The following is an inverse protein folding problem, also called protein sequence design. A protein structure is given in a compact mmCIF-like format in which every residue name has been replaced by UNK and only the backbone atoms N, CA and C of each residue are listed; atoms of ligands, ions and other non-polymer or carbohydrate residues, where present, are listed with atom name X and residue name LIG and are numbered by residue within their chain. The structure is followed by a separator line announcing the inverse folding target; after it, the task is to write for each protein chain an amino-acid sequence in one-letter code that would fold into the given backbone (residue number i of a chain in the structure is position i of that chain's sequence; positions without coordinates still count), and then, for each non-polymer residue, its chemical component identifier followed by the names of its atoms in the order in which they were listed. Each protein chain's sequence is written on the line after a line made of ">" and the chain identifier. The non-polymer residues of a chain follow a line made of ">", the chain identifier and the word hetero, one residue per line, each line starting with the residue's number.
data_IF_725883504911
#
_entry.id   IF_725883504911
#
_cell.length_a   1.000
_cell.length_b   1.000
_cell.length_c   1.000
_cell.angle_alpha   90.00
_cell.angle_beta   90.00
_cell.angle_gamma   90.00
#
_symmetry.space_group_name_H-M   'P 1'
#
loop_
_entity.id
_entity.type
_entity.pdbx_description
1 polymer ?
#
# COMPACT_ATOMS: atom_id res chain seq x y z
N UNK A 1 4.68 -6.99 -34.63
CA UNK A 1 3.70 -5.97 -34.03
C UNK A 1 5.01 -5.35 -33.09
N UNK A 2 5.65 -4.31 -32.96
CA UNK A 2 6.46 -3.42 -32.16
C UNK A 2 7.17 -4.51 -30.86
N UNK A 3 6.00 -5.08 -29.79
CA UNK A 3 6.45 -5.74 -28.92
C UNK A 3 6.24 -7.41 -28.88
N UNK A 4 6.04 -7.76 -29.74
CA UNK A 4 6.14 -9.36 -29.96
C UNK A 4 7.32 -10.41 -28.71
N UNK A 5 7.06 -10.96 -28.18
CA UNK A 5 7.90 -11.25 -27.18
C UNK A 5 9.70 -11.71 -27.95
N UNK A 6 9.49 -12.34 -29.10
CA UNK A 6 11.00 -12.58 -29.89
C UNK A 6 11.54 -11.19 -30.18
N UNK A 7 10.63 -10.22 -30.58
CA UNK A 7 11.80 -8.91 -30.63
C UNK A 7 12.08 -8.31 -29.01
N UNK A 8 11.24 -8.37 -28.13
CA UNK A 8 11.44 -7.63 -26.60
C UNK A 8 12.76 -8.58 -26.42
N UNK A 9 13.16 -10.08 -26.72
CA UNK A 9 14.01 -11.12 -26.17
C UNK A 9 15.21 -10.56 -26.51
N UNK A 10 15.46 -10.40 -28.23
CA UNK A 10 16.35 -10.16 -29.49
C UNK A 10 16.72 -8.47 -29.13
N UNK A 11 15.83 -7.98 -28.57
CA UNK A 11 16.31 -6.19 -28.07
C UNK A 11 17.07 -6.63 -27.01
N UNK A 12 16.59 -7.22 -25.61
CA UNK A 12 17.01 -7.20 -24.44
C UNK A 12 18.64 -7.71 -24.98
N UNK A 13 18.81 -9.16 -25.23
CA UNK A 13 20.30 -9.97 -25.40
C UNK A 13 20.93 -9.08 -25.86
N UNK A 14 20.71 -8.12 -26.86
CA UNK A 14 21.54 -7.29 -27.76
C UNK A 14 21.68 -5.94 -26.81
N UNK A 15 20.79 -5.30 -25.93
CA UNK A 15 21.27 -4.25 -25.05
C UNK A 15 21.86 -4.84 -23.78
N UNK A 16 22.11 -6.37 -23.18
CA UNK A 16 23.02 -7.31 -22.43
C UNK A 16 24.44 -7.79 -22.86
N UNK A 17 24.64 -7.64 -24.00
CA UNK A 17 25.94 -8.04 -24.95
C UNK A 17 26.78 -6.36 -24.85
N UNK A 18 26.06 -5.23 -25.72
CA UNK A 18 26.53 -3.87 -25.37
C UNK A 18 26.79 -3.29 -23.83
N UNK A 19 26.21 -3.78 -23.26
CA UNK A 19 26.92 -3.83 -21.98
C UNK A 19 28.00 -4.44 -21.03
N UNK A 20 28.27 -5.70 -21.69
CA UNK A 20 29.31 -6.26 -21.52
C UNK A 20 28.52 -7.53 -20.63
N UNK A 21 27.33 -7.99 -20.94
CA UNK A 21 26.73 -9.15 -19.80
C UNK A 21 26.49 -10.15 -21.20
N UNK A 22 26.54 -11.75 -20.44
CA UNK A 22 26.28 -12.80 -21.42
C UNK A 22 24.84 -12.53 -21.95
N UNK A 23 24.68 -13.24 -23.19
CA UNK A 23 23.25 -13.28 -23.54
C UNK A 23 22.40 -14.91 -22.46
N UNK A 24 21.59 -14.75 -22.11
CA UNK A 24 20.87 -15.80 -21.29
C UNK A 24 19.33 -15.86 -21.84
N UNK A 25 18.95 -17.24 -22.04
CA UNK A 25 17.83 -17.63 -22.50
C UNK A 25 16.18 -17.21 -21.40
N UNK A 26 15.82 -16.15 -21.77
CA UNK A 26 14.60 -15.34 -20.60
C UNK A 26 13.56 -15.98 -20.91
N UNK A 27 12.39 -16.33 -20.46
CA UNK A 27 11.03 -16.64 -20.48
C UNK A 27 10.13 -15.66 -20.20
N UNK A 28 9.41 -15.21 -21.65
CA UNK A 28 8.08 -14.56 -21.02
C UNK A 28 7.21 -14.84 -21.50
N UNK A 29 6.34 -15.11 -19.69
CA UNK A 29 5.24 -15.78 -19.94
C UNK A 29 3.95 -14.69 -20.70
N UNK A 30 3.81 -13.13 -20.30
CA UNK A 30 3.14 -12.48 -20.82
C UNK A 30 3.44 -10.90 -21.24
N UNK A 31 3.03 -10.36 -22.27
CA UNK A 31 2.84 -8.81 -22.43
C UNK A 31 1.58 -7.99 -22.66
N UNK A 32 1.84 -7.05 -21.97
CA UNK A 32 0.30 -5.88 -21.90
C UNK A 32 1.48 -4.30 -21.91
N UNK A 33 0.44 -4.10 -23.05
CA UNK A 33 0.74 -2.60 -23.87
C UNK A 33 -0.08 -1.54 -23.21
N UNK A 34 -0.37 -0.66 -22.75
CA UNK A 34 -1.09 0.53 -22.26
C UNK A 34 -0.74 1.38 -23.63
N UNK A 35 -1.83 1.79 -24.39
CA UNK A 35 -1.61 2.77 -25.29
C UNK A 35 -1.50 3.89 -24.37
N UNK A 36 -2.51 4.56 -23.82
CA UNK A 36 -3.06 5.36 -23.02
C UNK A 36 -1.71 6.00 -21.97
N UNK A 37 -1.61 5.33 -21.22
CA UNK A 37 -0.24 5.56 -20.55
C UNK A 37 1.39 5.05 -21.22
N UNK A 38 1.52 4.63 -22.64
CA UNK A 38 2.59 4.44 -23.18
C UNK A 38 3.68 3.90 -22.61
N UNK A 39 3.29 2.63 -21.73
CA UNK A 39 3.77 1.88 -20.39
C UNK A 39 3.73 0.21 -21.18
N UNK A 40 4.53 -0.73 -21.04
CA UNK A 40 4.72 -1.75 -21.55
C UNK A 40 4.98 -2.87 -19.91
N UNK A 41 4.29 -3.64 -19.69
CA UNK A 41 4.32 -4.71 -18.42
C UNK A 41 5.03 -5.97 -19.18
N UNK A 42 6.29 -6.45 -18.86
CA UNK A 42 6.83 -7.85 -19.43
C UNK A 42 6.53 -8.77 -17.82
N UNK A 43 5.93 -9.77 -17.89
CA UNK A 43 5.32 -10.84 -17.16
C UNK A 43 6.45 -11.94 -17.19
N UNK A 44 7.26 -12.28 -16.61
CA UNK A 44 8.39 -13.35 -17.07
C UNK A 44 8.19 -14.44 -16.48
N UNK A 45 8.77 -15.57 -16.30
CA UNK A 45 7.84 -17.09 -15.67
C UNK A 45 8.47 -16.95 -13.93
N UNK A 46 9.90 -16.62 -14.44
CA UNK A 46 10.29 -16.57 -12.65
C UNK A 46 11.33 -15.65 -12.36
N UNK A 47 11.58 -14.96 -10.68
CA UNK A 47 12.55 -13.98 -10.76
C UNK A 47 13.84 -14.26 -11.54
N UNK A 48 14.78 -14.62 -11.39
CA UNK A 48 16.12 -15.49 -12.48
C UNK A 48 15.63 -14.25 -13.68
N UNK A 49 14.43 -14.71 -14.85
CA UNK A 49 13.98 -13.96 -15.70
C UNK A 49 13.68 -12.28 -15.83
N UNK A 50 12.93 -11.71 -14.85
CA UNK A 50 12.73 -10.98 -14.26
C UNK A 50 14.11 -9.93 -13.69
N UNK A 51 14.98 -10.61 -13.26
CA UNK A 51 16.12 -9.81 -12.78
C UNK A 51 17.35 -9.91 -14.16
N UNK A 52 17.16 -10.48 -15.10
CA UNK A 52 18.05 -10.31 -16.82
C UNK A 52 17.19 -9.62 -17.51
N UNK A 53 15.91 -9.37 -17.27
CA UNK A 53 15.07 -8.07 -18.30
C UNK A 53 15.60 -6.86 -17.56
N UNK A 54 15.86 -6.72 -16.30
CA UNK A 54 16.07 -5.44 -15.41
C UNK A 54 17.62 -5.01 -15.74
N UNK A 55 18.30 -6.15 -15.53
CA UNK A 55 19.80 -5.98 -15.29
C UNK A 55 20.28 -5.28 -14.39
N UNK A 56 21.91 -5.35 -14.22
CA UNK A 56 22.14 -4.84 -13.30
C UNK A 56 21.88 -3.14 -13.32
N UNK A 57 21.59 -3.18 -11.98
CA UNK A 57 21.32 -1.55 -11.55
C UNK A 57 19.95 -0.86 -12.74
N UNK A 58 19.42 -1.63 -13.68
CA UNK A 58 18.08 -1.28 -13.83
C UNK A 58 19.00 -0.79 -15.89
N UNK A 59 19.81 -1.51 -15.55
CA UNK A 59 20.42 -0.82 -16.87
C UNK A 59 19.70 -1.08 -18.14
N UNK A 60 19.32 -2.91 -18.45
CA UNK A 60 18.62 -3.10 -19.63
C UNK A 60 17.32 -2.85 -19.95
N UNK A 61 16.50 -2.87 -18.56
CA UNK A 61 15.18 -2.04 -18.79
C UNK A 61 15.72 -0.27 -19.09
N UNK A 62 16.15 0.05 -18.90
CA UNK A 62 16.40 1.38 -19.13
C UNK A 62 16.51 2.05 -20.03
N UNK A 63 17.74 1.58 -20.67
CA UNK A 63 18.10 1.35 -22.14
C UNK A 63 16.95 0.61 -23.26
N UNK A 64 16.34 -0.09 -22.94
CA UNK A 64 15.34 -0.72 -23.71
C UNK A 64 13.88 -0.10 -23.49
N UNK A 65 13.35 0.60 -22.41
CA UNK A 65 12.56 2.20 -22.48
C UNK A 65 12.84 3.23 -23.42
N UNK A 66 14.21 3.55 -23.11
CA UNK A 66 14.63 4.65 -23.77
C UNK A 66 14.46 4.32 -25.48
N UNK A 67 14.78 2.91 -26.20
CA UNK A 67 15.03 2.81 -27.39
C UNK A 67 13.72 2.81 -27.81
N UNK A 68 12.63 1.75 -27.25
CA UNK A 68 11.40 2.07 -27.38
C UNK A 68 10.34 3.29 -27.37
N UNK A 69 11.00 3.98 -26.82
CA UNK A 69 10.00 5.75 -26.26
C UNK A 69 9.24 5.76 -25.81
N UNK A 70 9.11 4.20 -24.73
CA UNK A 70 8.19 4.22 -23.37
C UNK A 70 8.38 5.47 -22.10
N UNK A 71 7.25 6.00 -21.86
CA UNK A 71 7.28 6.37 -20.07
C UNK A 71 7.64 5.36 -19.41
N UNK A 72 7.50 4.09 -19.57
CA UNK A 72 8.05 3.37 -18.20
C UNK A 72 7.86 1.71 -18.64
N UNK A 73 8.74 1.03 -18.25
CA UNK A 73 8.39 -0.44 -18.68
C UNK A 73 8.39 -1.25 -17.09
N UNK A 74 7.52 -1.58 -16.81
CA UNK A 74 7.13 -3.03 -15.56
C UNK A 74 7.60 -4.13 -16.10
N UNK A 75 8.23 -4.53 -15.35
CA UNK A 75 9.06 -6.14 -15.27
C UNK A 75 8.52 -6.73 -14.05
N UNK A 76 7.26 -7.88 -14.18
CA UNK A 76 7.00 -8.80 -12.98
C UNK A 76 7.26 -10.42 -13.21
N UNK A 77 7.13 -10.68 -11.74
CA UNK A 77 7.33 -12.57 -11.99
C UNK A 77 5.95 -13.29 -12.21
N UNK A 78 5.97 -13.66 -12.84
CA UNK A 78 4.81 -14.63 -12.66
C UNK A 78 4.06 -15.17 -10.92
N UNK A 79 5.59 -15.54 -10.54
CA UNK A 79 5.34 -15.82 -8.81
C UNK A 79 4.78 -14.61 -7.82
N UNK A 80 4.76 -13.78 -8.51
CA UNK A 80 4.23 -12.49 -7.71
C UNK A 80 3.19 -12.38 -7.64
N UNK A 81 2.42 -12.56 -8.91
CA UNK A 81 1.42 -12.53 -8.91
C UNK A 81 0.25 -13.92 -8.50
N UNK A 82 1.35 -14.90 -8.51
CA UNK A 82 1.01 -16.07 -8.29
C UNK A 82 0.46 -15.90 -6.40
N UNK A 83 1.54 -15.77 -5.42
CA UNK A 83 1.24 -15.13 -4.16
C UNK A 83 0.24 -14.30 -3.93
N UNK A 84 -0.21 -13.10 -4.74
CA UNK A 84 -1.21 -11.81 -4.59
C UNK A 84 -2.74 -12.75 -5.12
N UNK A 85 -2.74 -13.24 -5.74
CA UNK A 85 -3.98 -14.35 -6.37
C UNK A 85 -4.38 -15.30 -5.14
N UNK A 86 -3.01 -15.60 -4.70
CA UNK A 86 -3.59 -17.10 -3.14
C UNK A 86 -3.90 -15.92 -2.18
N UNK A 87 -3.67 -14.63 -1.31
CA UNK A 87 -4.08 -13.90 -0.76
C UNK A 87 -5.02 -13.31 -0.93
N UNK A 88 -5.74 -12.72 -1.86
CA UNK A 88 -6.84 -12.58 -2.74
C UNK A 88 -7.56 -13.53 -2.23
N UNK A 89 -7.71 -14.87 -2.38
CA UNK A 89 -8.41 -15.98 -2.71
C UNK A 89 -8.68 -16.18 -0.83
N UNK A 90 -7.67 -15.94 0.14
CA UNK A 90 -7.84 -15.74 1.48
C UNK A 90 -8.75 -14.69 1.73
N UNK A 91 -8.26 -13.55 1.72
CA UNK A 91 -9.19 -12.86 2.26
C UNK A 91 -10.25 -12.59 1.17
N UNK A 92 -10.96 -13.15 0.34
CA UNK A 92 -11.88 -13.36 -0.19
C UNK A 92 -12.87 -14.34 0.60
N UNK A 93 -12.26 -15.57 1.23
CA UNK A 93 -13.09 -16.79 1.88
C UNK A 93 -12.74 -15.99 3.56
N UNK A 94 -12.05 -15.29 3.86
CA UNK A 94 -11.94 -14.52 5.47
C UNK A 94 -13.00 -13.83 5.36
N UNK A 95 -13.62 -12.94 4.06
CA UNK A 95 -14.51 -11.93 3.86
C UNK A 95 -16.08 -12.50 4.49
N UNK A 96 -16.56 -13.15 3.33
CA UNK A 96 -17.01 -13.93 3.09
C UNK A 96 -17.65 -15.00 4.12
N UNK A 97 -17.12 -15.16 5.47
CA UNK A 97 -17.02 -16.15 6.31
C UNK A 97 -17.46 -15.24 8.12
N UNK A 98 -17.41 -14.08 7.29
CA UNK A 98 -17.91 -13.11 8.03
C UNK A 98 -19.52 -12.96 8.29
N UNK A 99 -20.51 -13.32 9.52
CA UNK A 99 -21.45 -13.26 9.86
C UNK A 99 -21.89 -11.38 10.44
N UNK A 100 -21.85 -10.91 9.02
CA UNK A 100 -22.54 -9.21 8.91
C UNK A 100 -22.67 -8.83 7.72
N UNK A 101 -24.06 -8.25 7.90
CA UNK A 101 -24.67 -7.84 6.61
C UNK A 101 -24.39 -6.26 6.62
N UNK A 102 -23.25 -6.15 6.03
CA UNK A 102 -22.83 -4.48 5.43
C UNK A 102 -22.82 -4.72 4.21
N UNK A 103 -22.76 -3.35 3.71
CA UNK A 103 -22.93 -2.49 2.18
C UNK A 103 -21.34 -2.70 1.86
N UNK A 104 -20.54 -1.81 3.24
CA UNK A 104 -19.37 -1.94 2.32
C UNK A 104 -18.26 -3.35 2.29
N UNK A 105 -18.77 -4.45 2.92
CA UNK A 105 -18.02 -5.91 2.93
C UNK A 105 -18.77 -6.43 1.93
N UNK A 106 -19.90 -6.36 1.91
CA UNK A 106 -20.37 -6.97 0.06
C UNK A 106 -19.51 -6.28 -1.29
N UNK A 107 -19.60 -5.10 -0.98
CA UNK A 107 -18.82 -3.82 -1.79
C UNK A 107 -17.35 -4.60 -2.02
N UNK A 108 -16.61 -4.66 -0.78
CA UNK A 108 -15.07 -5.45 -0.87
C UNK A 108 -15.39 -6.34 -1.34
N UNK A 109 -16.38 -7.80 -1.32
CA UNK A 109 -15.83 -8.92 -1.79
C UNK A 109 -15.87 -8.65 -2.85
N UNK A 110 -17.07 -8.06 -4.20
CA UNK A 110 -16.97 -7.95 -5.37
C UNK A 110 -15.89 -7.46 -5.80
N UNK A 111 -14.99 -6.62 -5.11
CA UNK A 111 -14.04 -6.05 -5.58
C UNK A 111 -12.88 -6.55 -5.66
N UNK A 112 -12.35 -7.50 -4.75
CA UNK A 112 -11.64 -8.65 -4.31
C UNK A 112 -12.11 -9.59 -5.49
N UNK A 113 -13.06 -10.01 -5.92
CA UNK A 113 -13.63 -11.04 -7.17
C UNK A 113 -12.76 -10.48 -8.11
N UNK A 114 -13.28 -8.85 -8.62
CA UNK A 114 -13.30 -8.54 -9.95
C UNK A 114 -11.31 -8.27 -10.50
N UNK A 115 -10.62 -7.89 -9.03
CA UNK A 115 -9.53 -8.17 -8.66
C UNK A 115 -8.66 -9.39 -9.09
N UNK A 116 -9.49 -10.48 -8.88
CA UNK A 116 -8.90 -12.13 -8.78
C UNK A 116 -9.52 -12.00 -9.98
N UNK A 117 -10.22 -11.68 -10.88
CA UNK A 117 -10.42 -11.87 -12.43
C UNK A 117 -9.34 -11.14 -13.28
N UNK A 118 -8.93 -10.10 -12.80
CA UNK A 118 -8.35 -8.44 -13.31
C UNK A 118 -6.63 -8.96 -13.14
N UNK A 119 -6.45 -9.81 -12.50
CA UNK A 119 -5.06 -9.87 -11.41
C UNK A 119 -3.72 -8.63 -12.28
N UNK A 120 -3.78 -8.79 -13.50
CA UNK A 120 -2.72 -8.29 -14.23
C UNK A 120 -2.74 -6.42 -14.28
N UNK A 121 -3.89 -6.53 -14.57
CA UNK A 121 -4.27 -5.36 -15.50
C UNK A 121 -5.38 -4.35 -14.12
N UNK A 122 -6.12 -5.06 -12.93
CA UNK A 122 -6.87 -4.71 -12.32
C UNK A 122 -6.51 -2.81 -11.85
N UNK A 123 -6.72 -1.73 -12.06
CA UNK A 123 -6.80 -0.72 -11.50
C UNK A 123 -8.03 0.11 -10.97
N UNK A 124 -8.19 0.71 -9.60
CA UNK A 124 -8.72 0.95 -8.77
C UNK A 124 -9.20 2.11 -9.19
N UNK A 125 -8.92 3.15 -9.73
CA UNK A 125 -9.33 4.78 -10.41
C UNK A 125 -10.02 4.10 -11.45
N UNK A 126 -9.97 3.83 -12.74
CA UNK A 126 -10.87 2.69 -13.81
C UNK A 126 -12.16 2.60 -13.16
N UNK A 127 -11.60 1.38 -12.12
CA UNK A 127 -13.03 0.13 -11.63
C UNK A 127 -13.79 1.29 -10.77
N UNK A 128 -13.52 2.04 -10.39
CA UNK A 128 -14.81 2.64 -8.95
C UNK A 128 -15.24 3.92 -10.56
N UNK A 129 -14.47 3.90 -11.55
CA UNK A 129 -15.68 4.91 -12.18
C UNK A 129 -16.47 4.16 -13.08
N UNK A 130 -16.26 3.05 -13.21
CA UNK A 130 -17.00 1.90 -14.32
C UNK A 130 -17.87 1.34 -13.52
N UNK A 131 -17.96 1.38 -12.17
CA UNK A 131 -18.58 0.30 -10.91
C UNK A 131 -19.48 1.83 -10.22
N UNK A 132 -20.98 1.20 -10.72
CA UNK A 132 -21.15 2.19 -9.41
C UNK A 132 -21.37 1.16 -7.57
N UNK A 133 -21.32 1.81 -6.82
CA UNK A 133 -21.43 1.43 -5.61
C UNK A 133 -22.39 2.02 -4.76
N UNK A 134 -23.32 1.17 -4.26
CA UNK A 134 -24.20 1.43 -3.04
C UNK A 134 -23.48 1.76 -1.64
N UNK A 135 -24.15 3.16 -1.01
CA UNK A 135 -22.93 3.43 0.03
C UNK A 135 -24.13 3.12 1.20
N UNK A 136 -24.10 2.82 2.11
CA UNK A 136 -24.71 2.49 3.93
C UNK A 136 -25.37 3.74 3.81
N UNK A 137 -26.48 3.42 4.58
CA UNK A 137 -27.26 4.34 5.30
C UNK A 137 -26.79 4.36 6.85
N UNK A 138 -25.92 3.97 6.95
CA UNK A 138 -25.58 4.21 8.25
C UNK A 138 -23.67 3.74 8.24
N UNK A 139 -23.19 4.77 9.63
CA UNK A 139 -21.91 4.51 9.80
C UNK A 139 -21.68 3.05 9.89
N UNK A 140 -20.70 2.73 8.77
CA UNK A 140 -20.45 0.78 9.01
C UNK A 140 -18.75 1.06 9.75
N UNK A 141 -18.42 1.77 9.61
CA UNK A 141 -16.58 1.91 9.52
C UNK A 141 -15.96 3.13 10.45
N UNK A 142 -14.82 3.32 11.00
CA UNK A 142 -14.19 4.09 11.33
C UNK A 142 -13.01 3.91 10.97
N UNK A 143 -12.72 4.83 10.25
CA UNK A 143 -10.88 5.31 9.31
C UNK A 143 -9.70 5.60 10.56
N UNK A 144 -8.64 5.16 10.95
CA UNK A 144 -7.82 5.63 11.41
C UNK A 144 -6.92 6.04 10.75
N UNK A 145 -7.54 7.50 10.05
CA UNK A 145 -6.84 9.01 9.12
C UNK A 145 -5.10 8.99 9.98
N UNK A 146 -3.91 8.64 9.44
CA UNK A 146 -3.22 9.79 10.23
C UNK A 146 -2.47 10.30 9.23
N UNK A 147 -3.03 10.56 7.55
CA UNK A 147 -2.53 11.36 6.75
C UNK A 147 -1.84 11.37 5.93
N UNK A 148 -0.66 9.75 6.04
CA UNK A 148 -0.09 9.45 5.22
C UNK A 148 -1.29 8.76 3.86
N UNK A 149 0.18 8.20 3.06
CA UNK A 149 -0.35 7.58 1.65
C UNK A 149 -1.31 6.61 2.09
N UNK A 150 -1.03 5.72 2.78
CA UNK A 150 -1.65 4.60 3.09
C UNK A 150 -3.01 4.58 4.03
N UNK A 151 -2.67 5.32 5.05
CA UNK A 151 -3.97 5.45 5.45
C UNK A 151 -4.76 6.44 5.18
N UNK A 152 -4.18 7.55 3.99
CA UNK A 152 -5.64 7.96 2.86
C UNK A 152 -5.83 7.12 1.77
N UNK A 153 -5.30 6.22 1.36
CA UNK A 153 -5.82 5.57 0.38
C UNK A 153 -6.71 4.37 1.24
N UNK A 154 -6.87 4.07 2.60
CA UNK A 154 -7.70 3.39 3.11
C UNK A 154 -8.99 4.20 3.02
N UNK A 155 -8.79 5.36 3.88
CA UNK A 155 -10.32 6.42 3.79
C UNK A 155 -10.78 6.53 2.54
N UNK A 156 -9.83 6.76 0.96
CA UNK A 156 -10.37 6.73 -0.25
C UNK A 156 -11.29 5.21 -0.43
N UNK A 157 -10.79 4.53 -0.38
CA UNK A 157 -11.41 3.01 -0.74
C UNK A 157 -12.78 2.56 0.27
N UNK A 158 -12.36 3.28 1.62
CA UNK A 158 -13.69 3.21 2.62
C UNK A 158 -15.44 3.64 2.15
N UNK A 159 -15.00 4.99 1.63
CA UNK A 159 -15.81 5.91 0.78
C UNK A 159 -16.28 5.24 -0.44
N UNK A 160 -15.55 4.75 -1.38
CA UNK A 160 -15.56 4.06 -2.96
C UNK A 160 -16.32 2.80 -2.49
N UNK A 161 -16.46 1.83 -1.57
CA UNK A 161 -16.55 0.77 -1.08
C UNK A 161 -18.37 1.34 -0.72
N UNK A 162 -18.22 2.18 -0.21
CA UNK A 162 -19.85 2.50 0.35
C UNK A 162 -20.34 1.92 1.79
N UNK A 163 -18.82 2.11 2.47
CA UNK A 163 -18.96 1.60 4.09
C UNK A 163 -19.61 3.08 4.54
N UNK A 164 -19.43 4.12 4.45
CA UNK A 164 -20.36 5.51 4.32
C UNK A 164 -19.26 5.72 6.23
N UNK A 165 -17.93 6.01 5.78
CA UNK A 165 -16.81 5.58 6.95
C UNK A 165 -17.33 7.17 7.70
N UNK A 166 -16.56 7.10 8.64
CA UNK A 166 -15.95 8.37 9.73
C UNK A 166 -14.74 8.43 9.65
N UNK A 167 -13.79 9.42 9.63
CA UNK A 167 -12.04 9.15 10.02
C UNK A 167 -12.28 9.69 11.61
N UNK A 168 -11.11 9.26 12.37
CA UNK A 168 -10.54 9.71 13.31
C UNK A 168 -9.05 9.81 13.30
N UNK A 169 -8.21 11.17 13.63
CA UNK A 169 -7.31 11.39 13.73
C UNK A 169 -7.09 11.44 15.21
N UNK A 170 -5.47 10.46 15.93
CA UNK A 170 -4.98 10.75 17.08
C UNK A 170 -4.51 11.29 16.97
N UNK A 171 -4.18 12.88 17.73
CA UNK A 171 -3.31 13.79 17.74
C UNK A 171 -2.26 13.59 19.06
N UNK A 172 -1.49 13.26 18.89
CA UNK A 172 -0.25 13.46 20.34
C UNK A 172 0.66 14.68 19.92
N UNK A 173 0.54 15.55 18.96
CA UNK A 173 1.13 16.77 18.64
C UNK A 173 2.27 16.83 17.87
N UNK A 174 2.75 17.68 16.98
CA UNK A 174 3.63 17.70 15.84
C UNK A 174 4.76 17.13 15.90
N UNK A 175 5.23 16.58 17.03
CA UNK A 175 6.32 15.42 16.58
C UNK A 175 6.27 13.98 15.69
N UNK A 176 4.66 13.71 16.34
CA UNK A 176 4.24 12.47 15.75
C UNK A 176 3.07 12.89 14.34
N UNK A 177 3.02 13.98 14.59
CA UNK A 177 1.11 14.06 13.54
C UNK A 177 2.16 15.91 13.20
N UNK A 178 2.91 15.84 12.36
CA UNK A 178 3.31 17.21 11.14
C UNK A 178 1.93 17.51 10.52
N UNK A 179 2.25 18.96 10.80
CA UNK A 179 1.65 19.96 10.31
C UNK A 179 1.32 19.60 8.70
N UNK A 180 1.71 19.02 7.80
CA UNK A 180 1.76 18.62 6.53
C UNK A 180 0.77 17.52 5.84
N UNK A 181 0.62 16.58 7.40
CA UNK A 181 -0.27 15.43 7.44
C UNK A 181 -1.71 15.99 7.65
N UNK A 182 -1.78 16.87 8.66
CA UNK A 182 -2.77 17.49 8.90
C UNK A 182 -3.65 18.52 7.56
N UNK A 183 -2.41 18.55 6.74
CA UNK A 183 -3.40 19.33 5.56
C UNK A 183 -3.72 17.93 4.67
N UNK A 184 -3.13 17.26 4.30
CA UNK A 184 -3.48 15.94 3.83
C UNK A 184 -4.88 15.45 4.49
N UNK A 185 -5.09 15.49 5.83
CA UNK A 185 -6.11 15.09 6.22
C UNK A 185 -7.03 16.07 5.85
N UNK A 186 -7.38 17.08 5.41
CA UNK A 186 -8.13 18.10 5.66
C UNK A 186 -8.46 18.31 4.45
N UNK A 187 -7.22 17.98 3.45
CA UNK A 187 -7.53 17.74 1.44
C UNK A 187 -8.63 16.83 1.22
N UNK A 188 -8.39 15.74 2.15
CA UNK A 188 -8.66 14.55 2.09
C UNK A 188 -10.31 14.70 2.48
N UNK A 189 -10.66 15.41 3.28
CA UNK A 189 -12.29 15.13 4.51
C UNK A 189 -12.90 15.90 3.56
N UNK A 190 -12.36 17.15 3.03
CA UNK A 190 -12.73 17.78 2.05
C UNK A 190 -13.72 17.77 0.84
N UNK A 191 -12.62 17.12 0.30
CA UNK A 191 -12.70 16.22 -1.06
C UNK A 191 -13.39 14.90 -1.40
N UNK A 192 -14.10 14.05 -0.21
CA UNK A 192 -14.18 13.02 0.18
C UNK A 192 -15.95 13.26 0.60
N UNK A 193 -16.21 14.17 1.25
CA UNK A 193 -17.05 14.57 2.23
C UNK A 193 -17.40 14.01 2.96
N UNK A 194 -16.40 13.86 4.07
CA UNK A 194 -16.22 12.52 5.17
C UNK A 194 -16.15 13.21 6.11
N UNK A 195 -16.96 12.74 7.15
CA UNK A 195 -17.04 13.24 9.15
C UNK A 195 -15.66 12.86 9.47
N UNK A 196 -15.09 14.11 10.29
CA UNK A 196 -13.51 13.56 10.43
C UNK A 196 -13.50 14.23 11.79
N UNK A 197 -12.92 13.58 12.86
CA UNK A 197 -12.61 14.12 14.19
C UNK A 197 -10.90 14.00 14.72
N UNK A 198 -10.82 15.09 15.34
CA UNK A 198 -9.42 15.25 16.37
C UNK A 198 -9.50 14.51 17.42
N UNK A 199 -8.56 13.44 17.80
CA UNK A 199 -8.73 13.18 18.72
C UNK A 199 -7.33 13.28 19.45
N UNK A 200 -7.36 14.38 20.47
CA UNK A 200 -6.19 14.75 21.27
C UNK A 200 -6.14 13.32 22.52
N UNK A 201 -4.63 12.86 22.20
CA UNK A 201 -3.40 11.63 22.97
C UNK A 201 -2.67 12.47 24.02
N UNK A 202 -2.39 12.13 24.72
CA UNK A 202 -0.69 12.52 25.44
C UNK A 202 -0.03 10.95 25.10
N UNK A 203 1.12 11.68 24.25
CA UNK A 203 2.14 10.37 24.35
C UNK A 203 3.14 10.95 24.59
N UNK A 204 3.44 11.53 25.64
CA UNK A 204 4.53 12.22 26.61
C UNK A 204 5.24 11.32 27.40
N UNK A 205 4.51 9.90 27.96
CA UNK A 205 5.32 9.02 28.19
C UNK A 205 6.46 8.41 27.03
N UNK A 206 5.58 8.00 25.92
CA UNK A 206 6.02 7.60 25.23
C UNK A 206 7.24 7.85 24.35
N UNK A 207 7.42 9.45 24.29
CA UNK A 207 8.48 10.09 23.79
C UNK A 207 9.34 9.86 24.77
N UNK A 208 9.09 10.09 25.99
CA UNK A 208 10.32 10.55 26.68
C UNK A 208 10.86 8.54 26.58
N UNK A 209 10.24 7.77 27.19
CA UNK A 209 10.77 6.37 26.66
C UNK A 209 11.67 6.14 25.58
N UNK A 210 11.17 6.72 24.42
CA UNK A 210 12.03 6.60 23.12
C UNK A 210 13.14 7.06 23.32
N UNK A 211 12.93 8.13 23.65
CA UNK A 211 14.42 8.69 24.18
C UNK A 211 15.28 8.14 25.20
N UNK A 212 15.03 6.83 25.70
CA UNK A 212 15.87 6.32 26.47
C UNK A 212 16.94 5.22 25.81
N UNK A 213 16.43 5.27 23.93
CA UNK A 213 17.54 3.95 23.58
C UNK A 213 16.52 2.50 23.94
N UNK A 214 15.83 2.24 25.26
CA UNK A 214 15.51 0.93 25.20
C UNK A 214 14.21 0.60 24.32
N UNK A 215 13.61 1.43 23.83
CA UNK A 215 12.48 1.35 23.03
C UNK A 215 12.28 1.81 21.64
N UNK A 216 12.10 1.38 20.84
CA UNK A 216 10.91 1.80 19.61
C UNK A 216 9.83 1.75 19.36
N UNK A 217 9.78 3.16 18.99
CA UNK A 217 8.55 4.35 19.32
C UNK A 217 7.38 3.69 18.79
N UNK A 218 7.46 3.23 17.69
CA UNK A 218 6.03 3.20 16.45
C UNK A 218 5.15 1.51 17.16
N UNK A 219 5.50 0.37 18.08
CA UNK A 219 5.29 -0.21 18.98
C UNK A 219 4.11 0.37 19.53
N UNK A 220 4.50 1.42 20.61
CA UNK A 220 3.71 1.56 21.59
C UNK A 220 2.61 3.14 21.10
N UNK A 221 2.89 3.48 20.24
CA UNK A 221 2.45 4.37 19.32
C UNK A 221 1.02 3.90 18.75
N UNK A 222 1.25 2.83 17.60
CA UNK A 222 0.38 1.83 16.91
C UNK A 222 -0.84 1.71 18.12
N UNK A 223 0.06 0.61 19.48
CA UNK A 223 -0.86 0.02 20.32
C UNK A 223 -2.03 1.46 21.10
N UNK A 224 -1.58 2.37 21.52
CA UNK A 224 -2.38 3.57 21.78
C UNK A 224 -3.36 4.00 21.01
N UNK A 225 -3.02 4.44 19.60
CA UNK A 225 -3.49 4.85 18.43
C UNK A 225 -4.79 3.67 18.09
N UNK A 226 -4.47 2.29 18.39
CA UNK A 226 -5.62 1.24 17.97
C UNK A 226 -6.47 1.41 19.24
N UNK A 227 -5.95 1.15 20.21
CA UNK A 227 -7.14 1.77 21.79
C UNK A 227 -8.15 2.74 21.69
N UNK A 228 -7.38 4.10 21.37
CA UNK A 228 -8.56 5.07 20.96
C UNK A 228 -9.32 4.73 19.88
N UNK A 229 -8.54 4.49 18.73
CA UNK A 229 -9.96 4.23 17.52
C UNK A 229 -10.82 3.27 17.96
N UNK A 230 -10.33 2.00 18.62
CA UNK A 230 -11.57 1.15 19.48
C UNK A 230 -12.59 1.85 20.30
N UNK A 231 -11.74 2.27 21.49
CA UNK A 231 -12.98 3.21 22.43
C UNK A 231 -14.02 3.78 21.51
N UNK A 232 -13.33 4.83 21.00
CA UNK A 232 -14.62 5.30 19.53
C UNK A 232 -15.21 4.52 19.10
N UNK A 233 -15.07 3.45 18.34
CA UNK A 233 -16.44 2.65 17.63
C UNK A 233 -16.80 2.08 18.69
N UNK A 234 -16.36 1.61 19.60
CA UNK A 234 -17.46 0.71 20.67
C UNK A 234 -18.22 2.00 20.95
N UNK A 235 -17.85 3.35 21.41
CA UNK A 235 -18.66 4.24 22.08
C UNK A 235 -19.47 4.73 20.93
N UNK A 236 -19.79 4.67 19.77
CA UNK A 236 -20.02 4.84 18.57
C UNK A 236 -20.76 4.23 18.00
N UNK A 237 -21.00 2.83 18.38
CA UNK A 237 -21.47 1.66 18.12
C UNK A 237 -21.21 1.08 16.85
N UNK A 238 -19.87 1.44 15.95
CA UNK A 238 -19.70 1.56 15.25
C UNK A 238 -18.52 0.13 14.37
N UNK A 239 -19.14 -0.95 13.84
CA UNK A 239 -18.74 -2.58 13.67
C UNK A 239 -17.40 -2.57 13.11
N UNK A 240 -16.82 -1.76 12.69
CA UNK A 240 -15.63 -1.57 11.83
C UNK A 240 -14.80 -0.67 11.97
N UNK A 241 -13.42 -0.96 12.20
CA UNK A 241 -12.44 -0.19 12.62
C UNK A 241 -11.21 -0.52 11.18
N UNK A 242 -11.12 0.73 10.41
CA UNK A 242 -9.82 0.66 8.77
C UNK A 242 -8.65 0.84 9.04
N UNK A 243 -7.79 0.32 9.13
CA UNK A 243 -6.17 0.66 9.00
C UNK A 243 -5.93 0.65 7.64
N UNK A 244 -4.86 0.96 7.66
CA UNK A 244 -3.86 1.80 6.35
C UNK A 244 -2.83 0.17 6.32
N UNK A 245 -2.80 -0.51 7.74
CA UNK A 245 -1.42 -1.37 7.13
C UNK A 245 -1.62 -2.75 6.29
N UNK A 246 -0.71 -2.78 5.12
CA UNK A 246 -0.78 -3.61 3.97
C UNK A 246 0.23 -5.44 4.47
N UNK A 247 0.55 -5.36 5.75
CA UNK A 247 1.11 -6.74 6.27
C UNK A 247 -0.14 -7.76 6.09
N UNK A 248 -1.06 -7.51 6.98
CA UNK A 248 -1.86 -8.31 7.17
C UNK A 248 -3.01 -8.78 6.05
N UNK A 249 -2.58 -9.48 5.28
CA UNK A 249 -3.02 -10.07 4.18
C UNK A 249 -3.85 -11.15 4.32
N UNK A 250 -4.86 -11.95 3.70
CA UNK A 250 -5.13 -13.28 3.40
C UNK A 250 -5.89 -13.35 4.80
N UNK A 251 -5.55 -14.45 5.45
CA UNK A 251 -6.61 -14.63 6.52
C UNK A 251 -6.90 -13.77 7.81
N UNK A 252 -5.58 -12.96 7.69
CA UNK A 252 -5.65 -11.66 8.77
C UNK A 252 -6.25 -10.65 8.73
N UNK A 253 -6.57 -10.21 7.32
CA UNK A 253 -7.08 -9.29 7.10
C UNK A 253 -8.18 -8.41 7.97
N UNK A 254 -8.97 -9.41 8.45
CA UNK A 254 -10.19 -8.96 8.90
C UNK A 254 -10.15 -9.78 9.96
N UNK A 255 -9.81 -9.12 11.35
CA UNK A 255 -10.06 -10.07 12.61
C UNK A 255 -10.88 -9.36 13.54
N UNK A 256 -11.63 -10.16 14.36
CA UNK A 256 -12.11 -9.98 15.57
C UNK A 256 -11.99 -9.40 16.54
N UNK A 257 -11.85 -8.05 17.08
CA UNK A 257 -11.19 -7.70 18.37
C UNK A 257 -11.81 -7.99 19.28
N UNK A 258 -12.99 -7.11 19.74
CA UNK A 258 -13.25 -7.51 20.94
C UNK A 258 -15.38 -7.44 21.03
N UNK A 259 -15.92 -8.12 21.52
CA UNK A 259 -17.55 -8.46 21.69
C UNK A 259 -18.11 -8.73 19.82
N UNK A 260 -18.49 -7.44 19.15
CA UNK A 260 -19.04 -7.02 17.57
C UNK A 260 -18.05 -6.50 16.88
N UNK A 261 -16.86 -6.12 17.04
CA UNK A 261 -16.26 -5.13 16.72
C UNK A 261 -15.00 -5.48 16.09
N UNK A 262 -15.15 -5.24 14.77
CA UNK A 262 -13.82 -5.43 13.56
C UNK A 262 -12.85 -4.89 13.62
N UNK A 263 -11.53 -5.25 13.06
CA UNK A 263 -10.21 -4.53 12.39
C UNK A 263 -10.82 -4.95 11.44
N UNK A 264 -10.49 -4.35 10.31
CA UNK A 264 -10.08 -4.24 8.84
C UNK A 264 -8.55 -3.46 8.35
N UNK A 265 -8.28 -4.36 7.86
CA UNK A 265 -6.83 -3.47 6.96
C UNK A 265 -7.24 -3.69 5.66
N UNK A 266 -7.47 -2.79 5.12
CA UNK A 266 -8.51 -2.73 4.00
C UNK A 266 -7.61 -2.28 2.71
N UNK A 267 -6.28 -2.10 3.28
CA UNK A 267 -5.09 -2.28 1.58
C UNK A 267 -5.05 -4.08 1.54
N UNK A 268 -4.47 -4.61 2.63
CA UNK A 268 -4.20 -5.98 2.85
C UNK A 268 -5.16 -6.55 2.51
N UNK A 269 -6.73 -6.58 2.56
CA UNK A 269 -7.92 -7.60 2.24
C UNK A 269 -7.66 -7.15 0.29
N UNK A 270 -7.20 -6.73 -0.19
CA UNK A 270 -6.89 -6.46 -1.19
C UNK A 270 -5.65 -6.78 -1.82
N UNK A 271 -4.55 -6.90 -1.00
CA UNK A 271 -3.15 -7.01 -1.52
C UNK A 271 -2.83 -6.28 -2.40
N UNK A 272 -2.49 -5.11 -1.94
CA UNK A 272 -2.44 -3.84 -2.28
C UNK A 272 -1.04 -3.48 -1.99
N UNK A 273 -0.44 -3.00 -3.51
CA UNK A 273 1.05 -2.32 -3.53
C UNK A 273 0.88 -1.16 -3.42
N UNK A 274 1.77 -0.32 -3.11
CA UNK A 274 2.28 1.39 -3.77
C UNK A 274 1.84 1.96 -4.93
N UNK A 275 2.25 0.75 -5.89
CA UNK A 275 1.73 1.80 -6.93
C UNK A 275 0.40 1.72 -7.32
N UNK A 276 -0.52 0.59 -6.95
CA UNK A 276 -1.63 0.84 -6.86
C UNK A 276 -2.55 1.66 -5.82
N UNK A 277 -1.73 2.45 -4.72
CA UNK A 277 -2.32 2.99 -3.49
C UNK A 277 -1.64 4.90 -4.56
N UNK A 278 -0.46 4.70 -5.13
CA UNK A 278 -0.25 6.18 -5.95
C UNK A 278 -1.03 6.42 -6.95
N UNK A 279 -1.66 5.28 -8.03
CA UNK A 279 -2.56 5.37 -8.96
C UNK A 279 -4.01 6.18 -8.67
N UNK A 280 -4.24 5.59 -7.23
CA UNK A 280 -6.00 6.11 -6.95
C UNK A 280 -5.46 7.86 -5.92
N UNK A 281 -4.31 7.33 -5.55
CA UNK A 281 -4.37 8.92 -4.37
C UNK A 281 -3.70 10.24 -5.39
N UNK A 282 -3.34 10.04 -6.90
CA UNK A 282 -2.55 10.93 -7.33
C UNK A 282 -3.89 12.38 -7.50
N UNK A 283 -5.28 11.55 -7.49
CA UNK A 283 -6.65 12.25 -7.92
C UNK A 283 -7.08 13.24 -6.81
N UNK A 284 -6.38 13.86 -5.36
CA UNK A 284 -6.44 14.33 -4.51
C UNK A 284 -5.37 15.07 -4.27
N UNK A 285 -4.23 15.18 -5.00
CA UNK A 285 -3.54 16.38 -4.22
C UNK A 285 -2.56 16.15 -3.55
N UNK A 286 -2.16 14.71 -2.67
CA UNK A 286 -1.79 14.90 -1.72
C UNK A 286 -0.02 15.27 -1.16
N UNK A 287 0.17 15.82 -0.13
CA UNK A 287 1.55 16.07 -0.04
C UNK A 287 2.42 14.84 0.35
N UNK A 288 3.41 13.81 -0.46
CA UNK A 288 4.45 13.04 0.24
C UNK A 288 5.06 13.47 0.95
N UNK A 289 5.72 12.76 1.89
CA UNK A 289 7.03 12.60 2.91
C UNK A 289 7.81 12.44 2.07
N UNK A 290 9.32 12.81 2.31
CA UNK A 290 10.24 12.22 1.86
C UNK A 290 11.05 11.36 3.33
N UNK A 291 11.20 9.67 3.03
CA UNK A 291 11.96 9.26 3.75
C UNK A 291 11.14 8.50 5.07
N UNK A 292 11.10 7.45 5.64
CA UNK A 292 10.72 7.01 6.31
C UNK A 292 10.23 7.55 8.16
N UNK A 293 8.90 7.15 8.06
CA UNK A 293 7.99 7.43 9.71
C UNK A 293 8.01 9.26 9.60
N UNK A 294 7.77 9.20 11.15
CA UNK A 294 7.50 10.56 11.59
C UNK A 294 8.69 11.32 12.17
N UNK A 295 8.61 12.65 12.44
CA UNK A 295 9.66 13.79 13.14
C UNK A 295 10.27 12.73 14.49
N UNK A 296 9.08 11.78 15.48
CA UNK A 296 9.92 11.53 16.33
C UNK A 296 10.65 10.04 16.25
N UNK A 297 10.57 9.49 15.06
CA UNK A 297 11.13 8.43 14.68
C UNK A 297 12.50 8.56 14.06
N UNK A 298 12.64 9.59 13.28
CA UNK A 298 14.12 10.56 12.93
C UNK A 298 15.27 11.15 14.05
N UNK A 299 14.11 11.79 14.87
CA UNK A 299 14.90 12.23 16.01
C UNK A 299 15.33 11.23 17.12
N UNK A 300 14.91 9.67 17.22
CA UNK A 300 14.87 8.39 17.72
C UNK A 300 16.22 7.91 17.21
N UNK A 301 15.95 7.66 15.52
CA UNK A 301 17.28 7.16 15.02
C UNK A 301 18.45 8.01 14.96
N UNK A 302 18.38 9.64 14.82
CA UNK A 302 19.55 9.95 15.18
C UNK A 302 20.49 10.00 16.43
N UNK A 303 19.04 9.68 17.38
CA UNK A 303 20.05 9.97 18.99
C UNK A 303 20.53 8.46 18.96
N UNK A 304 20.11 7.27 18.36
CA UNK A 304 20.58 5.69 18.37
C UNK A 304 20.40 5.35 17.53
N UNK A 305 21.28 5.19 16.29
CA UNK A 305 21.58 4.72 15.12
C UNK A 305 20.89 3.30 15.21
N UNK A 306 21.33 2.54 16.19
CA UNK A 306 20.86 1.35 16.36
C UNK A 306 19.48 0.47 16.34
N UNK A 307 18.54 1.56 16.27
CA UNK A 307 17.52 1.51 15.77
C UNK A 307 16.88 1.79 14.54
N UNK A 308 17.33 1.86 13.62
CA UNK A 308 17.42 1.78 12.32
C UNK A 308 16.76 0.40 11.77
N UNK A 309 17.80 -0.40 12.70
CA UNK A 309 17.56 -1.66 12.26
C UNK A 309 15.79 -2.41 12.48
N UNK A 310 15.33 -1.76 13.19
CA UNK A 310 13.96 -1.99 13.65
C UNK A 310 13.24 -1.31 12.41
N UNK A 311 13.34 -0.50 11.63
CA UNK A 311 12.35 0.63 10.78
C UNK A 311 13.11 -0.62 10.05
N UNK A 312 14.26 -1.01 9.08
CA UNK A 312 14.54 -1.64 7.82
C UNK A 312 14.12 -2.78 8.34
N UNK A 313 14.16 -3.88 8.97
CA UNK A 313 12.95 -4.74 8.93
C UNK A 313 11.58 -4.60 9.08
N UNK A 314 10.57 -3.55 9.23
CA UNK A 314 9.84 -3.27 8.73
C UNK A 314 9.51 -3.45 7.51
N UNK A 315 10.37 -2.71 6.78
CA UNK A 315 10.72 -1.97 5.46
C UNK A 315 10.51 -3.24 4.70
N UNK A 316 11.72 -3.98 5.18
CA UNK A 316 12.03 -5.45 4.21
C UNK A 316 11.23 -6.30 4.76
N UNK A 317 10.50 -6.75 5.52
CA UNK A 317 8.91 -7.11 5.56
C UNK A 317 7.79 -6.79 4.59
N UNK A 318 7.68 -5.33 4.44
CA UNK A 318 6.92 -4.91 3.32
C UNK A 318 7.11 -4.92 1.81
N UNK A 319 8.08 -5.20 2.02
CA UNK A 319 9.22 -5.78 0.49
C UNK A 319 8.51 -7.43 0.01
N UNK A 320 8.76 -7.95 1.08
CA UNK A 320 8.51 -9.33 0.93
C UNK A 320 7.00 -9.89 1.23
N UNK A 321 6.33 -8.98 1.07
CA UNK A 321 5.03 -8.84 1.36
C UNK A 321 4.50 -8.63 -0.51
N UNK A 322 5.31 -7.98 -0.80
CA UNK A 322 4.56 -7.44 -1.91
C UNK A 322 4.24 -5.90 -2.05
N UNK A 323 4.23 -5.49 -1.06
CA UNK A 323 3.59 -4.20 -0.64
C UNK A 323 4.92 -3.17 -0.93
N UNK A 324 5.41 -3.30 -0.83
CA UNK A 324 7.05 -2.34 -1.60
C UNK A 324 7.23 -2.91 -2.41
N UNK A 325 8.05 -2.16 -3.99
CA UNK A 325 8.98 -3.05 -4.78
C UNK A 325 10.29 -2.36 -4.30
N UNK A 326 11.13 -3.62 -4.76
CA UNK A 326 12.53 -3.51 -4.24
C UNK A 326 13.40 -1.84 -4.19
N UNK A 327 13.12 -1.23 -5.06
CA UNK A 327 13.70 0.32 -5.18
C UNK A 327 13.25 1.64 -4.15
N UNK A 328 11.75 1.21 -4.38
CA UNK A 328 11.17 2.08 -3.09
C UNK A 328 11.35 1.36 -1.80
N UNK A 329 11.85 0.47 -1.51
CA UNK A 329 12.16 -0.22 0.02
C UNK A 329 13.58 0.71 -0.05
N UNK A 330 14.67 0.34 -1.10
CA UNK A 330 15.78 0.81 -0.74
C UNK A 330 16.24 2.25 -0.56
N UNK A 331 15.00 3.25 -1.51
CA UNK A 331 14.66 4.49 -1.26
C UNK A 331 14.82 5.04 0.23
N UNK A 332 13.57 4.26 0.59
CA UNK A 332 13.56 3.97 2.22
C UNK A 332 14.61 4.08 3.27
N UNK A 333 15.21 2.75 2.73
CA UNK A 333 16.16 2.78 3.53
C UNK A 333 17.20 3.34 3.44
N UNK A 334 17.65 4.02 2.58
CA UNK A 334 18.71 5.01 2.03
C UNK A 334 18.33 6.57 3.28
N UNK A 335 16.80 6.52 3.11
CA UNK A 335 16.30 7.60 3.50
C UNK A 335 16.98 8.25 5.24
N UNK A 336 17.60 6.84 6.01
CA UNK A 336 17.89 6.62 7.17
C UNK A 336 19.84 7.41 7.00
N UNK A 337 20.02 7.24 5.92
CA UNK A 337 21.58 8.21 5.67
C UNK A 337 21.77 9.12 4.82
N UNK A 338 20.62 10.25 5.02
CA UNK A 338 20.66 11.29 4.19
C UNK A 338 20.42 12.24 5.46
#
# INVERSE_FOLDING_TARGET
>A
MMYEKEFLLNEINKIRDEIGHDNVNIFIEKIYFNENTNELWIITEDRPDKSAIIGKGGWVVGKLREKLGLESIHVESYGDFLNKEYKLKLSKKTVNNLDLDLVGLENLEKTIENKLENIYSFNFDTYFNENQFEESKNIEAVVALSGGVDSSFSLILAKKLGFNPTAITVDPGTIILPKQFKNNIKLLNESLNVKHEYINADYSQVIKESFTGKLHPCGRCSKNTGEIAKKYAKDNKIPIIIFGDMLATGSQCINLQEDSLYRLNLPASLSVGKQEIKSLIKNYDLKTFKGFGCPLLYEVHKKFPYMKKFSIQRILRETRSGALEPGEALDLIWSFYK
#
